data_IF_357830923764
#
_entry.id   IF_357830923764
#
_cell.length_a   1.000
_cell.length_b   1.000
_cell.length_c   1.000
_cell.angle_alpha   90.00
_cell.angle_beta   90.00
_cell.angle_gamma   90.00
#
_symmetry.space_group_name_H-M   'P 1'
#
loop_
_entity.id
_entity.type
_entity.pdbx_description
1 polymer ?
#
# COMPACT_ATOMS: atom_id res chain seq x y z
N UNK A 1 -14.66 -24.76 21.94
CA UNK A 1 -13.98 -25.34 21.86
C UNK A 1 -13.30 -24.53 20.27
N UNK A 2 -14.26 -24.72 19.42
CA UNK A 2 -14.10 -24.96 17.95
C UNK A 2 -12.96 -23.81 17.46
N UNK A 3 -13.61 -22.07 18.06
CA UNK A 3 -13.22 -20.92 17.58
C UNK A 3 -11.38 -20.97 18.50
N UNK A 4 -10.91 -21.79 18.86
CA UNK A 4 -9.71 -21.44 19.58
C UNK A 4 -8.81 -21.94 19.03
N UNK A 5 -9.38 -22.97 18.36
CA UNK A 5 -8.69 -24.15 17.61
C UNK A 5 -8.23 -23.16 16.11
N UNK A 6 -9.81 -22.67 15.32
CA UNK A 6 -9.72 -21.90 14.12
C UNK A 6 -8.63 -21.03 14.65
N UNK A 7 -8.87 -19.59 15.40
CA UNK A 7 -7.64 -18.67 15.56
C UNK A 7 -6.39 -19.68 15.69
N UNK A 8 -5.83 -20.43 15.92
CA UNK A 8 -4.65 -20.88 16.41
C UNK A 8 -4.14 -21.53 14.86
N UNK A 9 -4.78 -22.30 14.23
CA UNK A 9 -4.74 -22.33 12.77
C UNK A 9 -4.39 -21.59 11.54
N UNK A 10 -5.19 -20.42 11.99
CA UNK A 10 -4.98 -18.91 11.64
C UNK A 10 -3.76 -18.42 11.25
N UNK A 11 -3.23 -18.34 12.73
CA UNK A 11 -2.02 -18.22 13.29
C UNK A 11 -0.99 -19.35 12.51
N UNK A 12 -1.21 -20.04 12.55
CA UNK A 12 -0.14 -21.34 11.98
C UNK A 12 -0.31 -20.94 10.63
N UNK A 13 -1.21 -20.66 9.69
CA UNK A 13 -1.30 -20.11 8.15
C UNK A 13 -0.36 -18.86 8.10
N UNK A 14 -0.89 -17.76 8.68
CA UNK A 14 -0.36 -16.51 8.72
C UNK A 14 1.33 -16.69 8.84
N UNK A 15 2.06 -17.47 10.07
CA UNK A 15 3.28 -17.69 10.41
C UNK A 15 3.65 -18.33 8.97
N UNK A 16 3.23 -19.30 8.57
CA UNK A 16 3.46 -19.91 6.63
C UNK A 16 3.86 -19.00 5.90
N UNK A 17 2.90 -18.37 5.64
CA UNK A 17 2.61 -17.42 4.65
C UNK A 17 3.99 -16.58 4.36
N UNK A 18 4.31 -15.74 6.30
CA UNK A 18 5.27 -15.05 6.21
C UNK A 18 6.89 -15.50 5.97
N UNK A 19 7.12 -16.67 6.33
CA UNK A 19 8.13 -17.39 6.14
C UNK A 19 8.31 -17.55 4.80
N UNK A 20 7.08 -18.04 3.61
CA UNK A 20 7.48 -18.29 2.24
C UNK A 20 8.02 -16.68 1.21
N UNK A 21 6.99 -15.73 2.40
CA UNK A 21 7.39 -14.62 1.74
C UNK A 21 8.89 -14.17 1.59
N UNK A 22 9.23 -13.97 2.92
CA UNK A 22 10.51 -14.02 3.86
C UNK A 22 12.05 -15.07 2.68
N UNK A 23 11.65 -16.38 2.61
CA UNK A 23 12.19 -17.16 1.65
C UNK A 23 12.21 -16.75 -0.18
N UNK A 24 11.07 -16.22 -0.75
CA UNK A 24 10.64 -16.05 -1.98
C UNK A 24 11.47 -14.04 -1.90
N UNK A 25 12.26 -13.53 -1.25
CA UNK A 25 12.58 -12.30 -0.83
C UNK A 25 11.77 -11.65 -1.39
N UNK A 26 10.60 -11.51 -1.41
CA UNK A 26 9.43 -10.57 -1.46
C UNK A 26 9.21 -9.53 -1.25
N UNK A 27 9.67 -8.08 -2.21
CA UNK A 27 10.28 -6.82 -2.05
C UNK A 27 9.66 -6.31 -1.29
N UNK A 28 8.65 -6.37 0.11
CA UNK A 28 7.68 -5.80 0.88
C UNK A 28 7.74 -4.15 1.42
N UNK A 29 7.01 -3.05 1.17
CA UNK A 29 7.54 -2.00 1.48
C UNK A 29 6.50 -1.88 2.55
N UNK A 30 6.61 -0.55 3.48
CA UNK A 30 5.94 0.18 4.38
C UNK A 30 5.96 1.70 4.03
N UNK A 31 5.45 2.50 3.53
CA UNK A 31 5.47 4.19 3.28
C UNK A 31 4.89 5.11 4.00
N UNK A 32 5.66 5.64 4.85
CA UNK A 32 4.72 6.79 5.11
C UNK A 32 4.61 8.32 4.88
N UNK A 33 3.59 9.00 4.95
CA UNK A 33 3.95 10.64 3.93
C UNK A 33 3.15 11.12 4.23
N UNK A 34 3.75 12.39 5.31
CA UNK A 34 3.27 13.45 5.67
C UNK A 34 3.65 14.97 5.11
N UNK A 35 2.66 15.21 4.51
CA UNK A 35 2.81 16.29 3.73
C UNK A 35 2.03 17.68 4.57
N UNK A 36 2.40 19.02 5.02
CA UNK A 36 2.13 20.19 5.51
C UNK A 36 2.50 21.27 4.24
N UNK A 37 1.27 22.20 4.28
CA UNK A 37 1.52 22.92 3.32
C UNK A 37 0.94 24.28 3.94
N UNK A 38 0.96 25.66 4.20
CA UNK A 38 0.84 26.70 4.59
C UNK A 38 0.78 28.47 3.54
N UNK A 39 -0.35 28.51 3.18
CA UNK A 39 -0.56 29.62 1.76
C UNK A 39 -1.09 30.74 2.78
N UNK A 40 -0.83 31.87 2.27
CA UNK A 40 -1.81 33.38 2.88
C UNK A 40 -2.03 33.58 1.35
N UNK A 41 -3.14 34.14 2.04
CA UNK A 41 -4.66 34.63 0.99
C UNK A 41 -4.90 35.82 1.06
N UNK A 42 -4.72 37.02 1.05
CA UNK A 42 -4.70 38.33 1.29
C UNK A 42 -6.03 38.52 1.06
N UNK A 43 -7.27 37.28 -0.01
CA UNK A 43 -8.37 38.44 -0.53
C UNK A 43 -8.97 37.57 0.76
N UNK A 44 -8.90 36.72 1.76
CA UNK A 44 -9.55 36.31 2.02
C UNK A 44 -10.18 36.80 4.13
N UNK A 45 -10.49 38.05 4.23
CA UNK A 45 -10.52 38.65 5.33
C UNK A 45 -11.05 38.09 6.93
N UNK A 46 -10.07 37.88 7.41
CA UNK A 46 -10.29 37.30 9.04
C UNK A 46 -10.23 35.34 8.66
N UNK A 47 -9.10 35.58 7.51
CA UNK A 47 -8.47 33.96 7.36
C UNK A 47 -7.33 33.71 6.04
N UNK A 48 -6.48 35.07 6.28
CA UNK A 48 -5.40 35.17 5.58
C UNK A 48 -4.45 34.04 5.53
N UNK A 49 -4.72 33.16 6.52
CA UNK A 49 -3.56 32.18 7.07
C UNK A 49 -4.11 30.35 6.35
N UNK A 50 -3.78 29.78 5.27
CA UNK A 50 -4.77 28.72 5.21
C UNK A 50 -3.59 27.54 5.39
N UNK A 51 -3.78 26.78 5.86
CA UNK A 51 -2.85 25.59 6.96
C UNK A 51 -3.80 24.58 6.22
N UNK A 52 -2.87 23.09 5.71
CA UNK A 52 -3.42 21.96 5.41
C UNK A 52 -2.15 20.85 5.49
N UNK A 53 -2.63 20.21 6.23
CA UNK A 53 -2.16 18.63 6.80
C UNK A 53 -2.53 17.72 6.18
N UNK A 54 -1.78 16.75 5.12
CA UNK A 54 -2.16 15.44 4.50
C UNK A 54 -1.18 14.09 5.23
N UNK A 55 -1.85 13.29 5.54
CA UNK A 55 -1.03 12.02 6.05
C UNK A 55 -1.82 10.56 5.05
N UNK A 56 -0.75 9.85 5.08
CA UNK A 56 -0.82 8.70 4.31
C UNK A 56 -0.02 7.81 4.39
N UNK A 57 -0.98 6.21 5.00
CA UNK A 57 0.31 5.17 4.84
C UNK A 57 -0.03 4.31 3.84
N UNK A 58 0.94 3.76 3.05
CA UNK A 58 0.91 2.83 2.18
C UNK A 58 1.83 1.45 2.37
N UNK A 59 1.38 0.54 1.79
CA UNK A 59 1.87 -0.80 2.01
C UNK A 59 1.86 -1.71 1.05
N UNK A 60 2.90 -2.44 0.50
CA UNK A 60 2.63 -3.17 -1.00
C UNK A 60 3.84 -4.05 -0.97
N UNK A 61 4.18 -4.52 -2.36
CA UNK A 61 5.38 -5.36 -2.97
C UNK A 61 5.96 -4.34 -4.27
N UNK A 62 6.71 -3.85 -3.73
CA UNK A 62 7.57 -3.38 -4.85
C UNK A 62 8.65 -4.17 -5.73
N UNK A 63 7.55 -3.98 -7.20
CA UNK A 63 9.27 -4.70 -7.97
C UNK A 63 9.63 -6.43 -7.93
N UNK A 64 8.51 -7.00 -7.85
CA UNK A 64 8.51 -8.53 -7.64
C UNK A 64 8.76 -8.94 -8.56
N UNK A 65 10.15 -9.19 -8.99
CA UNK A 65 10.30 -10.25 -10.52
C UNK A 65 10.75 -11.89 -10.45
N UNK A 66 10.16 -12.27 -10.64
CA UNK A 66 10.07 -13.95 -10.25
C UNK A 66 10.02 -14.55 -12.37
N UNK A 67 11.74 -15.06 -12.58
CA UNK A 67 11.29 -15.22 -13.76
C UNK A 67 10.84 -14.02 -15.11
N UNK A 68 9.22 -14.41 -15.75
CA UNK A 68 9.29 -13.88 -16.61
C UNK A 68 8.02 -13.28 -16.14
N UNK A 69 8.13 -13.00 -15.12
CA UNK A 69 6.47 -12.32 -14.03
C UNK A 69 7.03 -11.39 -13.41
N UNK A 70 6.39 -9.90 -13.33
CA UNK A 70 6.65 -8.80 -12.93
C UNK A 70 5.43 -8.63 -11.87
N UNK A 71 4.79 -7.93 -10.68
CA UNK A 71 4.21 -7.37 -9.83
C UNK A 71 4.25 -6.62 -9.20
N UNK A 72 3.74 -5.65 -9.08
CA UNK A 72 3.67 -4.58 -8.07
C UNK A 72 2.30 -4.28 -7.63
N UNK A 73 2.54 -4.14 -6.21
CA UNK A 73 1.24 -3.33 -5.69
C UNK A 73 1.27 -2.58 -4.84
N UNK A 74 0.87 -1.42 -4.50
CA UNK A 74 0.91 -0.72 -3.58
C UNK A 74 -0.89 -0.41 -2.73
N UNK A 75 -1.02 -0.32 -1.88
CA UNK A 75 -2.39 -0.25 -0.71
C UNK A 75 -1.86 0.84 -0.34
N UNK A 76 -2.95 2.42 0.22
CA UNK A 76 -2.65 3.31 0.33
C UNK A 76 -4.10 3.40 1.42
N UNK A 77 -3.59 4.77 2.38
CA UNK A 77 -4.84 4.94 3.08
C UNK A 77 -5.48 6.42 2.61
N UNK A 78 -6.08 6.27 2.09
CA UNK A 78 -6.68 7.96 1.67
C UNK A 78 -7.16 8.79 3.37
N UNK A 79 -6.52 9.23 3.79
CA UNK A 79 -7.82 10.29 4.87
C UNK A 79 -8.38 11.12 4.06
N UNK A 80 -9.63 10.96 4.03
CA UNK A 80 -10.04 11.97 3.91
C UNK A 80 -11.16 12.95 5.07
N UNK A 81 -11.04 14.09 5.15
CA UNK A 81 -11.42 14.48 6.03
C UNK A 81 -12.50 14.28 6.82
N UNK A 82 -13.82 13.22 6.21
CA UNK A 82 -14.86 12.50 6.97
C UNK A 82 -14.65 10.76 6.94
N UNK A 83 -13.73 10.11 6.45
CA UNK A 83 -13.67 8.81 6.20
C UNK A 83 -12.05 8.67 5.67
N UNK A 84 -11.84 7.34 6.54
CA UNK A 84 -10.41 6.91 6.35
C UNK A 84 -10.50 5.27 5.65
N UNK A 85 -10.37 5.36 4.62
CA UNK A 85 -10.55 3.81 3.45
C UNK A 85 -9.09 3.77 2.91
N UNK A 86 -8.53 2.49 2.65
CA UNK A 86 -8.07 1.77 2.00
C UNK A 86 -8.10 1.28 0.56
N UNK A 87 -7.36 1.91 -0.19
CA UNK A 87 -7.73 2.32 -1.77
C UNK A 87 -6.40 1.52 -2.00
N UNK A 88 -6.48 0.39 -3.21
CA UNK A 88 -5.57 0.00 -4.58
C UNK A 88 -5.39 1.24 -4.86
N UNK A 89 -3.84 1.98 -4.80
CA UNK A 89 -3.16 2.99 -5.54
C UNK A 89 -2.69 1.98 -6.73
N UNK A 90 -1.59 1.30 -6.91
CA UNK A 90 -1.06 0.95 -7.82
C UNK A 90 -1.40 -1.02 -8.26
N UNK A 91 -1.62 -1.31 -8.80
CA UNK A 91 -1.43 -2.89 -9.20
C UNK A 91 -0.88 -3.09 -11.33
N UNK A 92 0.15 -3.52 -11.11
CA UNK A 92 0.67 -3.57 -12.10
C UNK A 92 1.41 -5.00 -12.13
N UNK A 93 0.83 -5.95 -12.97
CA UNK A 93 0.99 -7.48 -13.24
C UNK A 93 1.33 -7.37 -14.56
N UNK A 94 2.81 -7.95 -14.86
CA UNK A 94 2.99 -8.30 -16.18
C UNK A 94 3.78 -9.45 -16.74
N UNK A 95 3.95 -9.91 -17.46
CA UNK A 95 4.27 -11.41 -18.45
C UNK A 95 4.98 -11.45 -19.06
N UNK A 96 6.15 -11.29 -19.53
CA UNK A 96 7.22 -11.66 -20.36
C UNK A 96 7.61 -12.98 -20.74
N UNK A 97 6.99 -12.88 -22.18
CA UNK A 97 7.02 -14.31 -22.94
C UNK A 97 7.83 -13.84 -24.54
N UNK A 98 8.99 -14.10 -24.76
CA UNK A 98 10.03 -14.33 -25.59
C UNK A 98 10.10 -12.74 -26.02
N UNK A 99 9.26 -12.64 -27.10
CA UNK A 99 9.58 -10.41 -27.16
C UNK A 99 8.06 -9.64 -26.81
N UNK A 100 6.90 -10.46 -26.52
CA UNK A 100 5.90 -9.88 -25.97
C UNK A 100 5.77 -9.60 -24.13
N UNK A 101 4.87 -8.68 -23.90
CA UNK A 101 4.92 -8.09 -22.80
C UNK A 101 3.27 -8.34 -22.62
N UNK A 102 2.43 -8.75 -21.64
CA UNK A 102 1.27 -8.96 -21.34
C UNK A 102 1.14 -8.75 -19.95
N UNK A 103 0.30 -6.86 -19.97
CA UNK A 103 0.31 -6.33 -18.78
C UNK A 103 -1.42 -6.54 -18.54
N UNK A 104 -1.72 -6.16 -17.38
CA UNK A 104 -3.09 -6.22 -16.40
C UNK A 104 -2.69 -5.15 -15.44
#
# INVERSE_FOLDING_TARGET
>A
MTYKKIKFLLFCLLFAYCAIMNGLEVPLFLRWKSINTGAYCPNQTGKEIHWNEFYQIGMGIDSLAYKDLFATMELRSRANFIENHIEIYKFDLSWAKNNWEITA
#
